data_IF_592859235922
#
_entry.id   IF_592859235922
#
_cell.length_a   1.000
_cell.length_b   1.000
_cell.length_c   1.000
_cell.angle_alpha   90.00
_cell.angle_beta   90.00
_cell.angle_gamma   90.00
#
_symmetry.space_group_name_H-M   'P 1'
#
loop_
_entity.id
_entity.type
_entity.pdbx_description
1 polymer ?
#
# COMPACT_ATOMS: atom_id res chain seq x y z
N UNK A 1 -9.27 6.13 15.20
CA UNK A 1 -8.55 6.80 13.94
C UNK A 1 -7.73 7.80 14.48
N UNK A 2 -6.23 7.65 14.21
CA UNK A 2 -5.46 8.75 15.15
C UNK A 2 -5.42 9.92 14.02
N UNK A 3 -6.26 10.99 14.01
CA UNK A 3 -6.57 12.08 12.99
C UNK A 3 -5.00 12.98 12.49
N UNK A 4 -4.53 12.55 11.74
CA UNK A 4 -3.71 13.77 11.14
C UNK A 4 -3.99 14.94 11.56
N UNK A 5 -3.62 16.02 12.37
CA UNK A 5 -3.82 17.22 12.40
C UNK A 5 -3.85 18.06 10.73
N UNK A 6 -4.48 19.17 10.44
CA UNK A 6 -4.51 19.40 9.12
C UNK A 6 -3.03 20.18 9.09
N UNK A 7 -2.17 21.14 10.24
CA UNK A 7 -0.92 21.38 9.51
C UNK A 7 0.15 20.02 9.41
N UNK A 8 0.33 19.03 9.96
CA UNK A 8 0.93 17.75 10.22
C UNK A 8 0.19 17.24 8.34
N UNK A 9 -0.85 17.44 8.14
CA UNK A 9 -1.77 16.62 6.43
C UNK A 9 -0.63 17.59 5.71
N UNK A 10 -0.87 19.42 5.62
CA UNK A 10 -0.12 20.24 4.96
C UNK A 10 1.40 19.80 4.47
N UNK A 11 2.11 19.83 6.10
CA UNK A 11 3.21 19.47 5.48
C UNK A 11 3.65 18.07 4.38
N UNK A 12 2.71 17.13 4.87
CA UNK A 12 3.21 15.55 4.44
C UNK A 12 2.35 15.59 2.85
N UNK A 13 1.63 16.00 2.61
CA UNK A 13 0.88 16.55 1.07
C UNK A 13 1.87 17.31 0.61
N UNK A 14 2.45 18.45 0.87
CA UNK A 14 3.32 19.16 0.41
C UNK A 14 4.93 18.05 0.20
N UNK A 15 5.18 17.10 1.34
CA UNK A 15 5.99 16.68 0.56
C UNK A 15 5.79 15.22 -0.43
N UNK A 16 4.83 14.43 -0.34
CA UNK A 16 4.15 13.67 -1.96
C UNK A 16 4.14 14.28 -2.83
N UNK A 17 3.91 15.91 -2.65
CA UNK A 17 3.43 16.09 -4.12
C UNK A 17 5.08 16.90 -4.52
N UNK A 18 6.22 17.33 -3.76
CA UNK A 18 7.43 17.64 -4.36
C UNK A 18 7.59 15.74 -5.11
N UNK A 19 8.01 14.69 -4.24
CA UNK A 19 8.03 13.63 -4.74
C UNK A 19 7.17 12.93 -5.78
N UNK A 20 5.77 13.47 -6.26
CA UNK A 20 5.14 13.25 -7.75
C UNK A 20 5.52 14.42 -8.60
N UNK A 21 6.07 15.42 -8.86
CA UNK A 21 6.87 15.91 -9.51
C UNK A 21 8.08 15.04 -9.68
N UNK A 22 9.06 15.18 -8.69
CA UNK A 22 10.35 14.73 -9.09
C UNK A 22 10.41 13.30 -9.88
N UNK A 23 9.20 11.90 -9.64
CA UNK A 23 8.96 11.27 -10.68
C UNK A 23 8.07 11.35 -11.84
N UNK A 24 7.93 12.49 -12.09
CA UNK A 24 6.25 13.09 -12.85
C UNK A 24 6.64 12.63 -14.59
N UNK A 25 8.29 11.75 -14.65
CA UNK A 25 8.11 11.44 -16.33
C UNK A 25 7.93 9.48 -15.81
N UNK A 26 8.79 9.33 -14.55
CA UNK A 26 8.71 7.72 -15.22
C UNK A 26 7.06 7.51 -14.63
N UNK A 27 6.47 8.67 -13.69
CA UNK A 27 4.94 7.68 -13.54
C UNK A 27 4.35 8.16 -14.53
N UNK A 28 3.99 8.89 -15.74
CA UNK A 28 3.41 8.88 -17.00
C UNK A 28 3.89 7.95 -17.83
N UNK A 29 4.78 7.39 -18.13
CA UNK A 29 5.62 6.08 -18.65
C UNK A 29 4.85 4.91 -18.31
N UNK A 30 4.95 4.70 -16.61
CA UNK A 30 4.45 3.53 -16.32
C UNK A 30 2.78 3.54 -16.43
N UNK A 31 2.22 4.80 -16.56
CA UNK A 31 0.91 5.12 -16.34
C UNK A 31 0.31 4.58 -17.92
N UNK A 32 0.74 4.53 -19.08
CA UNK A 32 0.86 4.46 -20.20
C UNK A 32 1.01 2.91 -20.76
N UNK A 33 1.82 2.08 -19.80
CA UNK A 33 2.38 0.36 -20.14
C UNK A 33 1.37 0.11 -19.43
N UNK A 34 0.44 0.31 -18.34
CA UNK A 34 -0.35 -0.17 -17.60
C UNK A 34 -1.59 -0.06 -17.96
N UNK A 35 -2.42 0.94 -18.41
CA UNK A 35 -2.97 0.81 -19.20
C UNK A 35 -3.08 -0.07 -20.60
N UNK A 36 -2.33 0.11 -21.33
CA UNK A 36 -1.80 -0.62 -22.19
C UNK A 36 -2.31 -2.30 -22.16
N UNK A 37 -1.85 -2.69 -21.38
CA UNK A 37 -1.60 -4.28 -20.72
C UNK A 37 -2.92 -4.65 -20.09
N UNK A 38 -3.29 -3.91 -19.45
CA UNK A 38 -5.31 -3.77 -18.91
C UNK A 38 -6.00 -3.85 -20.21
N UNK A 39 -6.01 -3.58 -21.14
CA UNK A 39 -7.04 -3.65 -21.97
C UNK A 39 -6.71 -4.69 -22.82
N UNK A 40 -5.64 -5.16 -23.11
CA UNK A 40 -5.39 -6.26 -23.81
C UNK A 40 -5.83 -8.22 -23.49
N UNK A 41 -5.35 -7.72 -21.75
CA UNK A 41 -5.24 -9.10 -21.62
C UNK A 41 -7.13 -9.29 -19.93
N UNK A 42 -7.70 -8.45 -20.17
CA UNK A 42 -8.91 -8.20 -19.12
C UNK A 42 -9.83 -9.26 -19.60
N UNK A 43 -10.37 -9.60 -20.90
CA UNK A 43 -11.36 -10.42 -21.42
C UNK A 43 -10.96 -11.75 -20.94
N UNK A 44 -10.10 -12.26 -20.88
CA UNK A 44 -9.39 -13.66 -20.43
C UNK A 44 -9.52 -13.74 -19.37
N UNK A 45 -9.55 -12.73 -18.15
CA UNK A 45 -9.53 -12.69 -16.95
C UNK A 45 -11.41 -13.13 -16.37
N UNK A 46 -12.17 -12.14 -17.51
CA UNK A 46 -13.46 -11.82 -17.20
C UNK A 46 -14.10 -13.41 -17.50
N UNK A 47 -14.01 -14.00 -18.84
CA UNK A 47 -13.88 -15.40 -18.23
C UNK A 47 -14.03 -16.41 -17.69
N UNK A 48 -12.43 -16.31 -16.93
CA UNK A 48 -11.97 -17.54 -15.44
C UNK A 48 -13.42 -16.82 -14.46
N UNK A 49 -13.75 -15.39 -14.14
CA UNK A 49 -13.98 -14.80 -12.86
C UNK A 49 -16.03 -15.29 -13.05
N UNK A 50 -16.48 -15.41 -14.51
CA UNK A 50 -17.32 -15.56 -15.04
C UNK A 50 -17.87 -17.22 -14.77
N UNK A 51 -17.20 -18.05 -15.46
CA UNK A 51 -16.88 -19.77 -15.13
C UNK A 51 -17.15 -19.68 -13.74
N UNK A 52 -16.05 -19.39 -12.81
CA UNK A 52 -16.30 -19.90 -11.21
C UNK A 52 -17.75 -19.12 -10.53
N UNK A 53 -18.30 -17.92 -10.73
CA UNK A 53 -19.17 -17.43 -10.79
C UNK A 53 -20.58 -18.55 -10.90
N UNK A 54 -20.49 -18.85 -12.38
CA UNK A 54 -21.34 -20.27 -12.47
C UNK A 54 -21.24 -21.48 -12.03
N UNK A 55 -20.31 -22.30 -12.14
CA UNK A 55 -19.39 -23.76 -11.93
C UNK A 55 -19.70 -23.79 -10.29
N UNK A 56 -19.12 -22.65 -9.90
CA UNK A 56 -18.64 -22.67 -7.99
C UNK A 56 -17.06 -23.29 -8.17
N UNK A 57 -16.67 -23.90 -8.82
CA UNK A 57 -15.38 -25.18 -9.00
C UNK A 57 -14.32 -23.97 -8.39
N UNK A 58 -13.82 -24.27 -7.21
CA UNK A 58 -12.45 -23.69 -6.63
C UNK A 58 -11.19 -23.89 -7.24
N UNK A 59 -11.45 -25.82 -7.23
CA UNK A 59 -9.75 -25.84 -8.42
C UNK A 59 -9.76 -25.44 -10.03
N UNK A 60 -11.19 -25.62 -10.78
CA UNK A 60 -10.71 -24.99 -11.93
C UNK A 60 -10.48 -23.35 -11.74
N UNK A 61 -11.47 -22.67 -11.37
CA UNK A 61 -11.01 -21.31 -10.76
C UNK A 61 -9.22 -20.86 -10.17
N UNK A 62 -8.78 -21.17 -9.23
CA UNK A 62 -7.10 -22.00 -9.09
C UNK A 62 -6.69 -21.97 -10.05
N UNK A 63 -6.86 -22.72 -11.36
CA UNK A 63 -5.43 -23.31 -12.20
C UNK A 63 -5.89 -22.02 -13.00
N UNK A 64 -7.01 -21.40 -13.66
CA UNK A 64 -7.01 -20.57 -14.21
C UNK A 64 -6.59 -19.41 -13.64
N UNK A 65 -6.90 -19.01 -12.82
CA UNK A 65 -5.89 -17.32 -12.02
C UNK A 65 -4.38 -18.03 -12.66
N UNK A 66 -4.05 -19.10 -11.96
CA UNK A 66 -2.64 -19.35 -11.57
C UNK A 66 -2.17 -19.40 -13.24
N UNK A 67 -2.60 -19.55 -14.13
CA UNK A 67 -2.26 -19.55 -15.69
C UNK A 67 -2.34 -18.52 -16.00
N UNK A 68 -3.58 -17.82 -15.91
CA UNK A 68 -3.59 -15.90 -16.18
C UNK A 68 -2.48 -15.25 -15.69
N UNK A 69 -2.09 -15.23 -14.60
CA UNK A 69 -1.18 -14.33 -14.11
C UNK A 69 0.17 -14.19 -14.17
N UNK A 70 0.78 -15.76 -14.79
CA UNK A 70 1.82 -15.77 -15.61
C UNK A 70 2.38 -14.74 -16.70
N UNK A 71 3.59 -14.27 -16.46
CA UNK A 71 3.55 -13.35 -17.61
C UNK A 71 3.04 -11.83 -17.11
N UNK A 72 2.29 -11.68 -16.45
CA UNK A 72 1.18 -10.23 -16.50
C UNK A 72 1.86 -9.50 -14.97
N UNK A 73 3.38 -9.14 -14.86
CA UNK A 73 3.35 -8.64 -13.71
C UNK A 73 2.79 -7.14 -12.96
N UNK A 74 2.31 -5.83 -14.44
CA UNK A 74 1.72 -5.24 -13.70
C UNK A 74 -0.32 -5.49 -13.30
N UNK A 75 -0.22 -6.49 -13.11
CA UNK A 75 -1.56 -6.78 -12.55
C UNK A 75 -0.79 -7.51 -11.23
N UNK A 76 0.23 -7.57 -10.63
CA UNK A 76 0.99 -7.92 -9.40
C UNK A 76 0.23 -9.37 -8.77
N UNK A 77 -0.60 -10.44 -9.57
CA UNK A 77 -1.28 -11.30 -8.80
C UNK A 77 -0.57 -12.57 -8.62
N UNK A 78 0.51 -12.77 -9.78
CA UNK A 78 1.26 -13.92 -9.41
C UNK A 78 2.24 -14.23 -7.86
N UNK A 79 2.31 -13.01 -7.46
CA UNK A 79 3.07 -13.01 -6.29
C UNK A 79 2.81 -13.48 -5.02
N UNK A 80 3.34 -13.47 -3.84
CA UNK A 80 2.59 -13.77 -2.25
C UNK A 80 1.18 -13.13 -2.07
N UNK A 81 0.87 -12.46 -2.43
CA UNK A 81 -0.16 -10.98 -2.09
C UNK A 81 -1.24 -11.60 -2.99
N UNK A 82 -1.24 -12.24 -4.00
CA UNK A 82 -2.57 -12.71 -5.36
C UNK A 82 -2.62 -14.14 -4.81
N UNK A 83 -2.24 -14.94 -5.87
CA UNK A 83 -2.07 -16.05 -6.57
C UNK A 83 -1.09 -17.31 -4.99
N UNK A 84 -0.43 -16.98 -4.52
CA UNK A 84 -0.35 -17.98 -3.11
C UNK A 84 -0.92 -17.81 -2.41
N UNK A 85 -1.66 -16.59 -1.83
CA UNK A 85 -2.49 -16.40 -1.16
C UNK A 85 -3.96 -17.39 -1.20
N UNK A 86 -4.52 -17.03 -2.27
CA UNK A 86 -5.56 -17.50 -3.10
C UNK A 86 -5.20 -19.16 -2.78
N UNK A 87 -4.15 -19.81 -3.27
CA UNK A 87 -3.55 -20.77 -3.31
C UNK A 87 -3.93 -21.38 -1.64
N UNK A 88 -3.41 -20.70 -1.08
CA UNK A 88 -3.37 -21.53 0.92
C UNK A 88 -4.66 -21.24 1.14
N UNK A 89 -5.95 -20.16 0.72
CA UNK A 89 -6.84 -20.37 0.94
C UNK A 89 -7.82 -21.50 0.57
N UNK A 90 -7.49 -21.70 -0.66
CA UNK A 90 -8.13 -23.22 -1.73
C UNK A 90 -7.59 -24.28 -0.99
N UNK A 91 -6.37 -24.24 -0.62
CA UNK A 91 -5.98 -25.46 -0.55
C UNK A 91 -6.45 -25.73 1.04
N UNK A 92 -6.29 -24.71 2.30
CA UNK A 92 -6.41 -25.09 3.52
C UNK A 92 -7.80 -24.84 4.06
N UNK A 93 -8.76 -24.05 3.17
CA UNK A 93 -9.84 -23.70 3.87
C UNK A 93 -11.46 -24.91 3.10
N UNK A 94 -12.19 -24.52 4.05
CA UNK A 94 -13.79 -25.56 3.46
C UNK A 94 -13.93 -24.65 2.65
N UNK A 95 -14.31 -25.75 1.30
CA UNK A 95 -15.16 -24.83 0.36
C UNK A 95 -16.24 -24.34 0.45
N UNK A 96 -16.97 -24.78 1.72
CA UNK A 96 -18.00 -24.08 2.24
C UNK A 96 -18.37 -22.66 2.59
N UNK A 97 -16.97 -22.31 3.46
CA UNK A 97 -16.59 -21.41 4.01
C UNK A 97 -16.13 -20.24 2.40
N UNK A 98 -15.17 -20.87 1.67
CA UNK A 98 -14.25 -20.06 0.45
C UNK A 98 -14.93 -19.74 -0.73
N UNK A 99 -16.07 -20.79 -0.70
CA UNK A 99 -16.74 -19.99 -2.03
C UNK A 99 -17.51 -18.81 -2.01
N UNK A 100 -18.47 -19.01 -0.92
CA UNK A 100 -19.31 -17.72 -0.64
C UNK A 100 -17.90 -16.27 -0.11
N UNK A 101 -16.99 -16.84 0.71
CA UNK A 101 -15.91 -15.39 0.51
C UNK A 101 -15.39 -14.96 -0.78
N UNK A 102 -15.26 -15.50 -1.86
CA UNK A 102 -14.21 -15.09 -3.29
C UNK A 102 -15.46 -14.83 -4.06
N UNK A 103 -17.05 -15.50 -3.90
CA UNK A 103 -18.01 -14.71 -4.79
C UNK A 103 -18.32 -13.29 -4.41
N UNK A 104 -18.06 -13.36 -2.69
CA UNK A 104 -18.40 -11.97 -2.45
C UNK A 104 -17.08 -10.85 -2.50
N UNK A 105 -15.96 -11.51 -2.42
CA UNK A 105 -14.74 -10.44 -3.35
C UNK A 105 -15.03 -9.93 -4.75
N UNK A 106 -15.19 -10.79 -5.45
CA UNK A 106 -15.46 -11.11 -6.61
C UNK A 106 -17.16 -9.56 -7.25
N UNK A 107 -17.06 -8.85 -6.44
CA UNK A 107 -18.19 -7.55 -6.86
C UNK A 107 -17.42 -6.28 -5.25
N UNK A 108 -17.39 -5.35 -5.82
CA UNK A 108 -17.07 -4.18 -5.34
C UNK A 108 -18.64 -4.01 -4.00
N UNK A 109 -17.59 -3.61 -2.77
CA UNK A 109 -18.67 -3.49 -1.70
C UNK A 109 -18.98 -2.03 -2.03
N UNK A 110 -20.37 -1.91 -1.78
CA UNK A 110 -21.16 -0.72 -2.18
C UNK A 110 -21.06 0.39 -1.10
N UNK A 111 -20.11 0.43 -0.01
CA UNK A 111 -19.82 1.20 1.00
C UNK A 111 -18.35 0.62 2.10
N UNK A 112 -18.21 1.71 2.34
CA UNK A 112 -16.80 1.40 3.55
C UNK A 112 -17.36 0.06 4.63
N UNK A 113 -18.42 0.52 4.91
CA UNK A 113 -18.91 -0.36 5.94
C UNK A 113 -19.28 -1.86 5.71
N UNK A 114 -19.55 -1.91 4.22
CA UNK A 114 -19.30 -3.30 3.46
C UNK A 114 -18.36 -3.88 3.98
N UNK A 115 -16.92 -2.81 3.18
CA UNK A 115 -15.90 -3.12 3.14
C UNK A 115 -15.03 -3.71 4.06
N UNK A 116 -15.26 -2.70 5.15
CA UNK A 116 -14.45 -3.71 6.44
C UNK A 116 -15.11 -5.01 6.99
N UNK A 117 -16.46 -5.16 6.46
CA UNK A 117 -17.37 -6.36 6.71
C UNK A 117 -16.30 -7.21 6.24
N UNK A 118 -16.04 -7.29 4.70
CA UNK A 118 -15.36 -8.69 3.94
C UNK A 118 -14.37 -8.71 4.78
N UNK A 119 -13.16 -7.46 5.14
CA UNK A 119 -12.05 -7.46 5.15
C UNK A 119 -12.20 -8.28 6.51
N UNK A 120 -12.87 -8.27 7.39
CA UNK A 120 -12.99 -8.82 8.64
C UNK A 120 -13.35 -10.37 8.47
N UNK A 121 -14.44 -10.35 8.01
CA UNK A 121 -14.59 -11.95 7.50
C UNK A 121 -13.78 -13.04 7.10
N UNK A 122 -12.80 -12.47 6.16
CA UNK A 122 -11.97 -12.63 5.69
C UNK A 122 -10.56 -12.95 6.46
N UNK A 123 -10.14 -11.67 7.62
CA UNK A 123 -9.38 -12.06 8.78
C UNK A 123 -9.79 -13.17 9.53
N UNK A 124 -11.01 -13.14 10.01
CA UNK A 124 -11.95 -14.47 10.77
C UNK A 124 -11.23 -15.80 10.29
N UNK A 125 -11.65 -15.88 9.50
CA UNK A 125 -11.39 -17.16 8.46
C UNK A 125 -9.21 -17.59 8.82
N UNK A 126 -8.77 -16.96 8.16
CA UNK A 126 -7.42 -16.60 8.12
C UNK A 126 -6.87 -17.36 8.91
N UNK A 127 -7.03 -16.11 9.96
CA UNK A 127 -6.85 -17.28 11.71
C UNK A 127 -7.29 -18.01 11.97
N UNK A 128 -8.65 -18.91 11.66
CA UNK A 128 -8.61 -20.26 12.16
C UNK A 128 -8.05 -21.26 11.33
N UNK A 129 -7.96 -20.68 10.04
CA UNK A 129 -6.57 -21.52 9.18
C UNK A 129 -5.16 -21.33 9.69
N UNK A 130 -4.55 -20.57 10.20
CA UNK A 130 -3.45 -20.84 10.57
C UNK A 130 -3.46 -21.18 12.12
N UNK A 131 -4.65 -21.32 12.99
CA UNK A 131 -4.49 -22.24 14.02
C UNK A 131 -4.89 -23.66 13.88
N UNK A 132 -4.96 -23.95 12.17
CA UNK A 132 -4.87 -25.42 12.04
C UNK A 132 -3.80 -25.41 11.19
N UNK A 133 -2.67 -24.95 11.29
CA UNK A 133 -1.32 -24.79 10.24
C UNK A 133 -1.04 -23.86 9.40
N UNK A 134 -2.22 -23.72 8.67
CA UNK A 134 -1.94 -22.93 7.55
C UNK A 134 -1.21 -21.61 7.28
N UNK A 135 -0.16 -21.93 6.01
CA UNK A 135 0.51 -20.59 5.72
C UNK A 135 0.22 -19.31 5.74
N UNK A 136 -1.32 -19.16 5.42
CA UNK A 136 -1.82 -17.90 4.92
C UNK A 136 -1.69 -16.69 6.16
N UNK A 137 -1.57 -15.42 5.69
CA UNK A 137 -1.56 -14.58 6.31
C UNK A 137 -2.49 -13.02 6.51
N UNK A 138 -2.84 -12.73 7.61
CA UNK A 138 -3.81 -11.53 7.61
C UNK A 138 -2.98 -10.70 6.91
N UNK A 139 -2.00 -9.97 7.08
CA UNK A 139 -1.49 -9.39 6.50
C UNK A 139 -1.55 -8.82 4.58
N UNK A 140 -2.23 -10.13 4.31
CA UNK A 140 -2.54 -10.31 3.01
C UNK A 140 -3.74 -9.98 2.24
N UNK A 141 -4.72 -9.94 3.46
CA UNK A 141 -6.05 -10.12 3.22
C UNK A 141 -6.45 -8.53 2.58
N UNK A 142 -6.19 -7.39 3.07
CA UNK A 142 -6.69 -6.42 2.05
C UNK A 142 -5.91 -5.97 1.05
N UNK A 143 -4.77 -6.83 0.53
CA UNK A 143 -4.39 -6.89 -0.84
C UNK A 143 -5.38 -7.87 -1.62
N UNK A 144 -5.56 -8.87 -1.52
CA UNK A 144 -6.42 -9.64 -2.14
C UNK A 144 -7.89 -9.71 -2.45
N UNK A 145 -8.39 -8.64 -1.65
CA UNK A 145 -10.01 -8.29 -1.91
C UNK A 145 -10.00 -6.59 -2.60
N UNK A 146 -9.34 -6.08 -2.14
CA UNK A 146 -8.80 -4.75 -2.86
C UNK A 146 -8.61 -5.04 -4.24
N UNK A 147 -7.83 -6.50 -4.72
CA UNK A 147 -7.09 -6.06 -6.06
C UNK A 147 -8.30 -7.10 -6.84
N UNK A 148 -9.87 -7.53 -6.30
CA UNK A 148 -10.76 -8.48 -7.11
C UNK A 148 -11.49 -6.88 -7.25
N UNK A 149 -11.70 -5.45 -5.86
CA UNK A 149 -12.64 -4.65 -5.91
C UNK A 149 -12.20 -3.55 -7.39
N UNK A 150 -10.80 -3.41 -7.51
CA UNK A 150 -10.14 -2.32 -8.22
C UNK A 150 -10.60 -2.81 -9.33
N UNK A 151 -10.50 -4.13 -9.84
CA UNK A 151 -11.35 -5.29 -11.07
C UNK A 151 -12.08 -4.43 -11.68
N UNK A 152 -13.56 -3.88 -11.25
CA UNK A 152 -14.58 -3.28 -11.22
C UNK A 152 -14.34 -2.21 -11.59
N UNK A 153 -14.01 -1.42 -10.24
CA UNK A 153 -13.67 -0.06 -10.08
C UNK A 153 -12.65 0.66 -9.28
N UNK A 154 -11.73 1.01 -9.94
CA UNK A 154 -10.30 0.93 -9.83
C UNK A 154 -10.11 2.45 -9.12
N UNK A 155 -11.22 3.47 -9.41
CA UNK A 155 -11.12 5.01 -9.05
C UNK A 155 -11.66 4.56 -7.52
N UNK A 156 -12.64 3.66 -7.22
CA UNK A 156 -12.79 3.78 -5.78
C UNK A 156 -12.75 2.59 -4.85
N UNK A 157 -11.90 1.78 -5.50
CA UNK A 157 -11.48 0.81 -4.45
C UNK A 157 -9.96 0.02 -5.10
N UNK A 158 -9.06 1.13 -4.50
CA UNK A 158 -7.86 0.69 -4.91
C UNK A 158 -7.22 -0.26 -4.14
N UNK A 159 -5.82 -1.18 -5.17
CA UNK A 159 -5.46 -2.38 -4.36
C UNK A 159 -4.64 -1.78 -3.33
N UNK A 160 -4.46 -2.45 -2.27
CA UNK A 160 -4.04 -2.25 -0.51
C UNK A 160 -2.65 -2.65 -1.30
N UNK A 161 -1.46 -2.20 -2.23
CA UNK A 161 -0.34 -2.63 -2.59
C UNK A 161 0.40 -2.77 -1.31
N UNK A 162 1.61 -3.46 -1.23
CA UNK A 162 2.58 -3.59 0.01
C UNK A 162 3.52 -2.15 -0.05
N UNK A 163 3.86 -2.10 -2.01
CA UNK A 163 5.23 -0.81 -1.99
C UNK A 163 4.37 0.53 -1.76
N UNK A 164 2.80 1.14 -2.08
CA UNK A 164 1.98 1.89 -1.49
C UNK A 164 2.23 2.39 0.03
N UNK A 165 1.59 0.79 0.79
CA UNK A 165 1.68 0.65 2.10
C UNK A 165 2.72 1.49 2.44
N UNK A 166 3.87 0.99 2.35
CA UNK A 166 4.97 1.40 2.54
C UNK A 166 5.78 2.64 2.28
N UNK A 167 5.65 3.00 1.23
CA UNK A 167 5.43 4.40 0.78
C UNK A 167 4.67 5.66 1.96
N UNK A 168 3.14 5.40 1.99
CA UNK A 168 2.49 5.90 2.78
C UNK A 168 3.22 5.88 4.45
N UNK A 169 3.42 4.98 5.08
CA UNK A 169 4.51 4.37 5.80
C UNK A 169 5.60 5.45 6.57
N UNK A 170 6.35 5.50 5.10
CA UNK A 170 7.63 6.07 5.19
C UNK A 170 7.11 7.57 5.42
N UNK A 171 6.20 8.25 4.55
CA UNK A 171 6.01 9.27 4.75
C UNK A 171 5.00 9.84 5.90
N UNK A 172 4.65 9.13 6.77
CA UNK A 172 3.95 8.91 8.17
C UNK A 172 1.81 9.07 7.68
N UNK A 173 2.23 8.80 6.35
CA UNK A 173 0.39 8.23 6.19
C UNK A 173 -0.54 7.26 7.10
N UNK A 174 0.15 6.10 6.87
CA UNK A 174 -0.37 5.17 7.81
C UNK A 174 0.59 4.75 8.62
N UNK A 175 -0.15 4.37 10.09
CA UNK A 175 0.04 4.00 11.24
C UNK A 175 0.42 2.55 11.15
N UNK A 176 1.10 1.80 12.07
CA UNK A 176 1.61 0.56 12.17
C UNK A 176 0.48 -0.14 13.50
N UNK A 177 0.12 -1.11 13.03
CA UNK A 177 -0.45 -2.22 13.89
C UNK A 177 -1.67 -1.73 13.87
N UNK A 178 -2.22 -1.16 12.98
CA UNK A 178 -3.44 -0.77 12.78
C UNK A 178 -4.52 -2.21 12.50
N UNK A 179 -6.03 -2.54 12.91
CA UNK A 179 -6.79 -2.99 12.60
C UNK A 179 -6.97 -3.33 10.81
N UNK A 180 -6.56 -4.57 10.10
CA UNK A 180 -7.10 -4.36 8.87
C UNK A 180 -7.84 -3.23 8.19
N UNK A 181 -8.77 -3.65 8.71
CA UNK A 181 -10.18 -3.02 7.66
C UNK A 181 -9.99 -1.29 8.43
N UNK A 182 -9.32 -0.99 8.98
CA UNK A 182 -9.38 0.59 9.29
C UNK A 182 -8.29 1.05 8.70
N UNK A 183 -7.22 -0.08 8.53
CA UNK A 183 -5.76 0.61 7.66
C UNK A 183 -6.25 0.68 6.09
N UNK A 184 -6.67 -0.62 5.76
CA UNK A 184 -7.61 -0.55 4.65
C UNK A 184 -8.07 0.93 4.01
N UNK A 185 -9.38 1.13 4.87
CA UNK A 185 -10.19 2.54 4.77
C UNK A 185 -9.33 3.83 4.96
N UNK A 186 -8.14 3.98 5.77
CA UNK A 186 -7.37 4.87 5.90
C UNK A 186 -6.63 5.17 4.53
N UNK A 187 -5.99 4.16 3.95
CA UNK A 187 -5.03 3.66 2.65
C UNK A 187 -6.01 4.86 1.70
N UNK A 188 -6.83 3.90 1.39
CA UNK A 188 -7.84 4.77 0.66
C UNK A 188 -8.69 6.27 0.62
N UNK A 189 -8.72 6.39 1.46
CA UNK A 189 -8.97 7.76 1.84
C UNK A 189 -7.83 8.15 1.34
N UNK A 190 -6.76 7.92 1.48
CA UNK A 190 -5.63 9.02 1.35
C UNK A 190 -5.42 8.75 -0.45
N UNK A 191 -5.79 7.67 -0.63
CA UNK A 191 -5.70 7.76 -2.11
C UNK A 191 -6.82 8.07 -2.73
N UNK A 192 -7.66 8.49 -2.36
CA UNK A 192 -8.87 9.37 -2.98
C UNK A 192 -8.60 10.86 -2.44
N UNK A 193 -7.69 11.78 -1.73
CA UNK A 193 -7.29 12.59 -0.94
C UNK A 193 -5.82 13.33 -2.22
N UNK A 194 -5.61 12.26 -3.13
CA UNK A 194 -4.02 12.51 -3.57
C UNK A 194 -4.52 12.84 -5.08
N UNK A 195 -5.31 12.00 -5.59
CA UNK A 195 -5.81 12.24 -7.00
C UNK A 195 -6.34 10.82 -7.91
N UNK A 196 -6.17 10.80 -9.07
CA UNK A 196 -6.46 10.01 -9.92
C UNK A 196 -5.25 8.51 -9.41
N UNK A 197 -6.46 7.55 -9.16
CA UNK A 197 -5.41 6.05 -8.54
C UNK A 197 -4.55 5.51 -9.15
N UNK A 198 -4.30 5.69 -10.31
CA UNK A 198 -3.67 4.84 -11.01
C UNK A 198 -2.15 6.08 -10.93
N UNK A 199 -2.36 7.52 -11.00
CA UNK A 199 -0.82 7.99 -10.69
C UNK A 199 -0.40 8.01 -9.05
N UNK A 200 -1.17 7.98 -8.66
CA UNK A 200 -0.97 7.93 -6.75
C UNK A 200 -0.47 5.97 -6.97
N UNK A 201 -0.91 5.15 -7.35
CA UNK A 201 -0.28 3.91 -7.03
C UNK A 201 0.85 3.96 -8.43
N UNK A 202 1.63 4.71 -9.16
CA UNK A 202 2.55 4.36 -9.81
C UNK A 202 4.06 5.81 -9.10
N UNK A 203 3.24 6.81 -8.24
CA UNK A 203 3.84 7.26 -7.97
C UNK A 203 4.27 6.74 -6.39
N UNK A 204 3.67 6.30 -5.52
CA UNK A 204 3.96 5.35 -4.40
C UNK A 204 4.58 4.23 -4.57
N UNK A 205 4.75 3.86 -6.00
CA UNK A 205 5.72 2.33 -6.03
C UNK A 205 6.63 2.97 -6.55
N UNK A 206 7.04 4.00 -6.78
CA UNK A 206 8.62 4.80 -6.52
C UNK A 206 8.99 5.25 -5.79
N UNK A 207 8.37 6.02 -4.79
CA UNK A 207 8.80 6.13 -3.63
C UNK A 207 9.27 5.10 -2.66
N UNK A 208 8.51 4.03 -2.96
CA UNK A 208 8.59 2.61 -2.15
C UNK A 208 10.00 2.12 -2.22
N UNK A 209 10.36 2.13 -3.54
CA UNK A 209 11.71 1.43 -4.10
C UNK A 209 12.50 2.52 -3.92
N UNK A 210 12.47 3.89 -4.23
CA UNK A 210 13.47 4.69 -3.74
C UNK A 210 14.43 4.50 -2.59
N UNK A 211 16.19 4.81 -2.92
CA UNK A 211 16.73 4.84 -1.47
C UNK A 211 16.91 5.90 -1.03
N UNK A 212 16.47 7.11 -1.56
CA UNK A 212 16.71 8.34 -1.54
C UNK A 212 16.07 9.08 -1.83
N UNK A 213 14.95 9.93 -1.19
CA UNK A 213 14.01 10.48 -1.42
C UNK A 213 14.36 12.37 -1.78
N UNK A 214 15.54 12.52 -1.19
CA UNK A 214 15.93 14.33 -1.28
C UNK A 214 15.59 14.92 0.23
N UNK A 215 15.79 16.21 0.34
CA UNK A 215 15.56 16.83 1.04
C UNK A 215 13.54 17.07 1.37
N UNK A 216 13.18 17.01 2.53
CA UNK A 216 11.89 17.11 2.65
C UNK A 216 11.37 18.58 2.14
N UNK A 217 10.85 19.41 1.33
CA UNK A 217 10.84 20.83 0.91
C UNK A 217 9.78 21.42 2.09
N UNK A 218 9.36 20.91 2.96
CA UNK A 218 9.18 21.22 4.64
C UNK A 218 9.89 21.53 5.58
N UNK A 219 11.19 21.24 5.40
CA UNK A 219 12.40 20.81 6.67
C UNK A 219 12.22 22.34 7.09
N UNK A 220 12.44 23.07 6.64
CA UNK A 220 12.84 24.78 6.81
C UNK A 220 11.70 25.00 7.44
N UNK A 221 10.14 24.93 7.22
CA UNK A 221 8.91 25.30 8.08
C UNK A 221 8.95 24.52 8.97
N UNK A 222 9.21 23.22 9.34
CA UNK A 222 9.18 22.53 10.84
C UNK A 222 10.56 22.86 11.39
N UNK A 223 11.49 22.91 11.40
CA UNK A 223 12.37 24.07 11.70
C UNK A 223 11.79 24.99 12.45
N UNK A 224 11.05 25.90 11.70
CA UNK A 224 10.69 27.29 11.86
C UNK A 224 9.41 26.91 13.39
N UNK A 225 8.49 25.99 12.81
CA UNK A 225 7.65 25.91 13.99
C UNK A 225 8.23 25.28 14.95
N UNK A 226 8.91 24.25 15.06
CA UNK A 226 9.46 24.07 16.57
C UNK A 226 9.90 25.23 17.36
N UNK A 227 10.94 26.04 16.52
CA UNK A 227 11.52 26.88 17.12
C UNK A 227 10.20 28.27 17.95
N UNK A 228 9.36 28.34 17.11
CA UNK A 228 8.36 29.19 17.86
C UNK A 228 7.46 28.31 19.27
N UNK A 229 7.15 27.29 18.69
CA UNK A 229 6.66 26.22 19.93
C UNK A 229 7.49 26.57 21.48
N UNK A 230 8.97 26.38 21.08
CA UNK A 230 9.65 26.20 22.05
C UNK A 230 9.69 27.95 22.29
N UNK A 231 9.20 29.23 22.36
CA UNK A 231 9.36 29.98 22.56
C UNK A 231 8.25 30.62 23.22
N UNK A 232 6.89 29.74 22.79
CA UNK A 232 5.65 30.44 23.47
C UNK A 232 5.11 29.16 24.09
N UNK A 233 5.61 28.61 24.52
CA UNK A 233 5.23 27.19 25.18
C UNK A 233 3.83 27.28 26.13
N UNK A 234 2.86 26.59 25.26
CA UNK A 234 1.09 26.36 26.32
C UNK A 234 1.71 26.09 27.43
N UNK A 235 0.83 26.00 28.86
CA UNK A 235 0.60 25.72 29.84
C UNK A 235 0.39 24.01 30.02
N UNK A 236 0.34 23.33 28.76
CA UNK A 236 -0.19 21.98 28.42
C UNK A 236 0.90 21.18 27.93
N UNK A 237 0.91 19.77 28.13
CA UNK A 237 1.82 18.78 28.04
C UNK A 237 1.60 18.89 26.31
N UNK A 238 0.76 19.15 25.18
CA UNK A 238 0.26 18.80 23.96
C UNK A 238 0.84 19.28 23.22
N UNK A 239 1.97 21.16 23.77
CA UNK A 239 2.99 21.57 22.82
C UNK A 239 4.20 21.11 23.05
N UNK A 240 4.48 20.37 24.11
CA UNK A 240 5.64 19.76 24.36
C UNK A 240 5.82 18.23 23.42
N UNK A 241 4.92 17.58 23.26
CA UNK A 241 4.66 16.26 22.42
C UNK A 241 4.22 17.00 21.22
N UNK A 242 3.80 17.78 20.74
CA UNK A 242 3.85 18.07 19.35
C UNK A 242 5.22 18.53 18.95
N UNK A 243 6.03 19.04 19.59
CA UNK A 243 7.38 19.64 19.30
C UNK A 243 8.11 18.47 18.90
N UNK A 244 7.97 17.55 20.33
CA UNK A 244 8.85 15.85 20.34
C UNK A 244 8.64 15.12 18.69
N UNK A 245 7.09 15.42 18.30
CA UNK A 245 7.01 14.50 17.30
C UNK A 245 7.41 15.49 16.13
N UNK A 246 7.34 16.71 15.55
CA UNK A 246 8.35 17.28 14.47
C UNK A 246 9.74 17.04 14.21
N UNK A 247 10.70 17.49 15.57
CA UNK A 247 12.09 16.90 16.36
C UNK A 247 12.26 15.47 15.97
N UNK A 248 11.19 14.19 15.71
CA UNK A 248 11.53 13.37 15.07
C UNK A 248 11.12 12.66 14.02
N UNK A 249 10.44 13.57 13.24
CA UNK A 249 10.73 13.85 11.80
C UNK A 249 11.71 14.01 11.13
N UNK A 250 12.57 15.48 11.42
CA UNK A 250 13.66 15.62 10.92
C UNK A 250 14.68 14.88 11.38
N UNK A 251 14.77 14.45 12.59
CA UNK A 251 16.00 13.34 12.84
C UNK A 251 15.82 12.02 12.04
N UNK A 252 14.67 11.63 11.30
CA UNK A 252 14.33 10.65 10.88
C UNK A 252 14.71 10.90 9.20
N UNK A 253 14.79 11.97 8.78
CA UNK A 253 14.82 12.75 7.39
C UNK A 253 16.50 12.93 7.84
N UNK A 254 16.91 13.34 8.35
CA UNK A 254 18.51 13.24 8.86
C UNK A 254 19.23 11.81 8.55
N UNK A 255 18.70 11.03 9.46
CA UNK A 255 18.65 9.65 9.46
C UNK A 255 18.70 8.61 7.66
N UNK A 256 17.69 9.38 7.59
CA UNK A 256 17.60 8.41 6.05
C UNK A 256 18.51 9.22 4.38
N UNK A 257 18.99 10.23 5.23
CA UNK A 257 19.56 11.03 4.21
C UNK A 257 21.70 10.65 4.64
N UNK A 258 21.35 10.66 5.80
CA UNK A 258 23.08 9.68 6.57
C UNK A 258 23.62 8.78 5.48
N UNK A 259 22.56 7.67 5.60
CA UNK A 259 22.99 6.33 5.10
C UNK A 259 23.48 6.42 3.82
N UNK A 260 22.65 6.70 2.68
CA UNK A 260 23.34 6.52 1.11
C UNK A 260 24.32 8.18 0.63
N UNK A 261 24.33 9.05 1.75
CA UNK A 261 25.47 9.87 1.50
C UNK A 261 26.75 9.33 2.48
N UNK A 262 26.86 8.71 3.37
CA UNK A 262 27.66 7.95 3.94
C UNK A 262 28.46 6.96 3.11
N UNK A 263 27.60 6.42 1.80
CA UNK A 263 27.83 5.38 0.99
C UNK A 263 28.27 6.07 0.06
N UNK A 264 28.14 7.29 -0.68
CA UNK A 264 28.70 8.12 -1.45
C UNK A 264 29.52 8.50 -1.70
N UNK A 265 29.99 8.94 0.30
CA UNK A 265 31.68 9.51 0.56
C UNK A 265 32.34 8.15 1.02
N UNK A 266 32.07 7.01 1.00
CA UNK A 266 33.27 6.13 1.16
C UNK A 266 33.31 5.81 -0.35
N UNK A 267 32.75 5.60 -1.74
CA UNK A 267 32.91 5.33 -2.78
C UNK A 267 33.88 6.74 -3.62
N UNK A 268 33.47 7.69 -3.01
CA UNK A 268 34.47 8.83 -3.51
C UNK A 268 35.71 8.86 -2.64
N UNK A 269 35.78 8.39 -1.73
CA UNK A 269 37.21 8.30 -0.78
C UNK A 269 37.72 7.12 -0.93
N UNK A 270 36.98 6.49 -1.49
CA UNK A 270 37.76 5.03 -1.98
C UNK A 270 38.01 3.63 -1.03
N UNK A 271 37.46 4.29 0.10
CA UNK A 271 37.29 2.99 1.53
C UNK A 271 37.15 1.72 1.26
N UNK A 272 36.29 1.68 0.24
CA UNK A 272 35.51 -0.24 -0.39
C UNK A 272 37.14 -0.81 -1.08
N UNK A 273 38.34 -0.05 -1.05
CA UNK A 273 39.23 -0.60 -1.46
C UNK A 273 40.14 -1.13 -0.48
N UNK A 274 39.51 -2.44 -0.03
CA UNK A 274 40.21 -2.95 0.34
C UNK A 274 39.41 -4.46 1.35
N UNK A 275 39.63 -5.66 0.38
CA UNK A 275 40.18 -6.70 1.01
C UNK A 275 39.76 -8.00 0.10
N UNK A 276 41.44 -7.69 -0.98
CA UNK A 276 41.38 -9.12 -1.25
C UNK A 276 42.48 -9.88 -0.88
#
# INVERSE_FOLDING_TARGET
>A
VVEIDEVEWVFRIRRYEQLKEAFAQEVAEAMASAQAERESTRPELDEIISAFKESLDLQAFRAGMDQWARGKPWYGFAGPNGQMFLNQLISDGDPAEVIPMLIGALTPPGNEKAAANQIEALVSLVERLRQGGSGAAVGRVGALLSWFWWLEAPDEWPVSWTSASDALQKLGFLPEGMPSADQYLLYREHFKRFGPSLEVEQTLALVSKASLLGLDVTAVDRCQRIADLAREPAEDDGTYDLNRRNVAVLVQMARHMAKPLGKVVEECLGVDQKRG
#
